data_IF_557269343962
#
_entry.id   IF_557269343962
#
_cell.length_a   1.000
_cell.length_b   1.000
_cell.length_c   1.000
_cell.angle_alpha   90.00
_cell.angle_beta   90.00
_cell.angle_gamma   90.00
#
_symmetry.space_group_name_H-M   'P 1'
#
loop_
_entity.id
_entity.type
_entity.pdbx_description
1 polymer ?
#
# COMPACT_ATOMS: atom_id res chain seq x y z
N UNK A 1 13.96 -36.13 -12.91
CA UNK A 1 15.16 -34.85 -12.22
C UNK A 1 14.49 -33.64 -12.13
N UNK A 2 13.94 -32.94 -11.17
CA UNK A 2 13.66 -31.36 -11.40
C UNK A 2 14.45 -30.46 -11.67
N UNK A 3 14.14 -29.85 -12.75
CA UNK A 3 14.51 -28.81 -13.56
C UNK A 3 15.29 -27.49 -12.59
N UNK A 4 16.47 -26.46 -12.40
CA UNK A 4 16.17 -25.70 -11.60
C UNK A 4 15.44 -24.42 -11.26
N UNK A 5 14.91 -24.34 -12.67
CA UNK A 5 13.55 -23.80 -12.65
C UNK A 5 12.61 -23.73 -11.88
N UNK A 6 12.10 -25.42 -11.68
CA UNK A 6 11.09 -25.71 -10.90
C UNK A 6 11.75 -25.30 -9.06
N UNK A 7 13.04 -25.61 -9.09
CA UNK A 7 13.27 -25.35 -7.74
C UNK A 7 13.08 -23.86 -7.04
N UNK A 8 13.37 -22.77 -8.06
CA UNK A 8 13.57 -21.38 -7.99
C UNK A 8 11.47 -21.12 -7.65
N UNK A 9 10.84 -21.48 -8.16
CA UNK A 9 9.91 -21.35 -8.00
C UNK A 9 9.38 -21.60 -6.79
N UNK A 10 9.82 -22.85 -6.22
CA UNK A 10 9.08 -23.42 -5.00
C UNK A 10 10.06 -22.52 -4.00
N UNK A 11 11.81 -22.14 -4.17
CA UNK A 11 11.56 -21.10 -3.03
C UNK A 11 11.05 -19.98 -2.85
N UNK A 12 10.21 -19.63 -4.19
CA UNK A 12 9.85 -18.07 -4.24
C UNK A 12 8.59 -18.36 -3.65
N UNK A 13 7.94 -19.27 -4.11
CA UNK A 13 6.50 -19.75 -3.04
C UNK A 13 6.64 -19.71 -1.92
N UNK A 14 7.53 -20.35 -1.50
CA UNK A 14 7.62 -20.53 0.37
C UNK A 14 8.01 -19.23 0.58
N UNK A 15 8.93 -18.38 0.42
CA UNK A 15 8.86 -16.87 0.54
C UNK A 15 7.81 -16.05 1.14
N UNK A 16 7.31 -16.04 -0.36
CA UNK A 16 5.63 -15.06 -0.35
C UNK A 16 4.68 -15.68 0.95
N UNK A 17 4.83 -16.92 0.73
CA UNK A 17 3.61 -17.64 1.94
C UNK A 17 4.55 -17.24 3.75
N UNK A 18 5.57 -17.33 3.79
CA UNK A 18 5.78 -16.73 4.44
C UNK A 18 5.71 -15.38 5.14
N UNK A 19 6.08 -14.33 3.99
CA UNK A 19 5.93 -13.11 4.22
C UNK A 19 4.19 -12.63 4.27
N UNK A 20 3.59 -13.67 3.56
CA UNK A 20 2.27 -13.70 3.49
C UNK A 20 1.61 -13.78 5.44
N UNK A 21 2.47 -14.62 6.35
CA UNK A 21 1.67 -15.14 7.08
C UNK A 21 2.44 -13.97 8.37
N UNK A 22 4.03 -13.18 8.12
CA UNK A 22 4.32 -12.07 8.56
C UNK A 22 3.48 -10.94 8.48
N UNK A 23 2.64 -10.53 7.35
CA UNK A 23 1.55 -9.63 7.50
C UNK A 23 0.35 -10.07 7.94
N UNK A 24 -0.35 -11.39 8.35
CA UNK A 24 -1.46 -11.74 9.13
C UNK A 24 -0.84 -11.13 10.57
N UNK A 25 0.46 -11.97 10.97
CA UNK A 25 0.75 -11.46 12.37
C UNK A 25 1.13 -10.13 13.05
N UNK A 26 1.67 -9.33 12.08
CA UNK A 26 1.94 -7.52 11.58
C UNK A 26 0.28 -6.99 12.28
N UNK A 27 -0.66 -8.03 11.41
CA UNK A 27 -1.80 -7.09 11.33
C UNK A 27 -2.79 -7.73 12.62
N UNK A 28 -2.51 -8.90 13.29
CA UNK A 28 -3.27 -9.03 14.21
C UNK A 28 -2.90 -8.39 15.57
N UNK A 29 -1.21 -8.21 15.45
CA UNK A 29 -1.17 -7.87 16.33
C UNK A 29 -1.27 -5.92 16.36
N UNK A 30 -1.23 -5.19 15.57
CA UNK A 30 -1.66 -3.95 14.99
C UNK A 30 -3.71 -4.29 15.38
N UNK A 31 -4.06 -5.15 15.26
CA UNK A 31 -5.49 -5.10 15.83
C UNK A 31 -6.06 -5.06 17.60
N UNK A 32 -5.04 -6.10 18.03
CA UNK A 32 -4.98 -5.65 19.19
C UNK A 32 -4.49 -4.74 20.40
N UNK A 33 -3.38 -4.11 19.32
CA UNK A 33 -2.87 -3.06 20.43
C UNK A 33 -4.00 -1.61 19.77
N UNK A 34 -5.19 -1.26 18.90
CA UNK A 34 -5.59 -0.87 18.61
C UNK A 34 -6.91 -0.94 19.64
N UNK A 35 -7.65 -2.10 20.24
CA UNK A 35 -8.94 -2.54 20.96
C UNK A 35 -7.89 -2.18 22.10
N UNK A 36 -6.88 -2.18 22.76
CA UNK A 36 -6.23 -1.54 23.72
C UNK A 36 -6.47 0.12 24.31
N UNK A 37 -5.87 0.34 23.29
CA UNK A 37 -6.00 1.90 23.12
C UNK A 37 -7.24 2.76 23.25
N UNK A 38 -8.33 2.07 22.59
CA UNK A 38 -9.80 2.63 22.71
C UNK A 38 -10.47 2.16 24.14
N UNK A 39 -9.85 1.16 24.80
CA UNK A 39 -10.20 0.66 26.26
C UNK A 39 -9.60 1.79 27.12
N UNK A 40 -8.14 2.09 27.05
CA UNK A 40 -7.80 2.94 28.04
C UNK A 40 -7.84 4.60 27.79
N UNK A 41 -8.68 4.83 26.21
CA UNK A 41 -8.98 6.07 26.23
C UNK A 41 -10.37 6.22 27.34
N UNK A 42 -11.91 4.70 26.90
CA UNK A 42 -12.59 5.29 27.41
C UNK A 42 -12.46 5.25 29.05
N UNK A 43 -11.83 4.51 30.09
CA UNK A 43 -11.43 4.66 30.98
C UNK A 43 -10.86 5.87 31.48
N UNK A 44 -9.77 6.62 30.82
CA UNK A 44 -9.25 7.60 31.11
C UNK A 44 -10.61 8.65 31.20
N UNK A 45 -11.16 9.05 29.96
CA UNK A 45 -12.95 10.09 30.10
C UNK A 45 -14.18 9.52 30.99
N UNK A 46 -14.18 8.39 31.23
CA UNK A 46 -14.74 7.97 32.49
C UNK A 46 -14.33 9.06 34.13
N UNK A 47 -13.14 8.29 33.73
CA UNK A 47 -12.38 8.80 35.58
C UNK A 47 -11.90 10.31 34.91
N UNK A 48 -12.10 11.49 34.31
CA UNK A 48 -12.35 12.64 34.18
C UNK A 48 -13.68 13.07 34.48
N UNK A 49 -14.41 12.38 33.74
CA UNK A 49 -15.85 12.87 34.18
C UNK A 49 -16.04 12.55 35.56
N UNK A 50 -16.19 11.64 36.43
CA UNK A 50 -15.83 11.37 37.87
C UNK A 50 -15.21 12.30 38.67
N UNK A 51 -14.10 12.58 38.22
CA UNK A 51 -13.90 13.65 38.98
C UNK A 51 -13.78 15.25 38.90
N UNK A 52 -14.41 15.50 37.70
CA UNK A 52 -15.44 16.73 37.97
C UNK A 52 -16.63 16.59 38.09
N UNK A 53 -17.33 15.91 38.62
CA UNK A 53 -18.45 15.70 39.41
C UNK A 53 -18.23 15.48 40.93
N UNK A 54 -17.18 15.10 41.44
CA UNK A 54 -16.69 15.01 42.89
C UNK A 54 -16.21 16.80 43.10
N UNK A 55 -16.22 17.37 42.29
CA UNK A 55 -14.88 18.85 42.56
C UNK A 55 -15.84 20.03 43.73
N UNK A 56 -17.40 19.92 44.06
CA UNK A 56 -17.86 20.54 44.49
C UNK A 56 -17.69 20.46 45.84
N UNK A 57 -17.77 19.30 46.94
CA UNK A 57 -17.38 19.32 48.34
C UNK A 57 -16.09 18.68 48.17
N UNK A 58 -14.98 19.33 49.09
CA UNK A 58 -13.86 19.41 50.42
C UNK A 58 -13.12 19.77 49.93
N UNK A 59 -12.24 21.36 50.13
CA UNK A 59 -11.24 21.40 50.31
C UNK A 59 -10.54 20.44 51.55
N UNK A 60 -9.58 19.69 51.37
CA UNK A 60 -7.98 19.57 52.26
C UNK A 60 -8.09 17.97 51.85
N UNK A 61 -6.90 17.90 51.77
CA UNK A 61 -5.77 16.77 51.75
C UNK A 61 -5.35 16.05 50.96
N UNK A 62 -4.29 15.71 50.65
CA UNK A 62 -3.05 15.22 50.24
C UNK A 62 -3.19 15.18 48.44
N UNK A 63 -2.45 15.57 47.78
CA UNK A 63 -1.40 15.35 46.84
C UNK A 63 -1.69 14.01 46.33
N UNK A 64 -2.58 13.55 45.54
CA UNK A 64 -2.33 11.99 44.75
C UNK A 64 -1.06 12.07 44.41
N UNK A 65 -0.19 10.90 44.36
CA UNK A 65 1.09 10.37 43.96
C UNK A 65 0.30 10.17 42.67
N UNK A 66 0.94 10.65 41.64
CA UNK A 66 1.38 10.63 40.06
C UNK A 66 1.27 9.03 40.29
N UNK A 67 0.77 8.30 39.89
CA UNK A 67 1.19 6.86 39.54
C UNK A 67 1.41 6.90 38.07
N UNK A 68 2.63 7.07 37.94
CA UNK A 68 3.53 6.91 36.57
C UNK A 68 2.73 6.27 35.84
N UNK A 69 2.00 6.88 34.87
CA UNK A 69 1.35 6.58 33.60
C UNK A 69 2.03 5.55 32.42
N UNK A 70 2.35 4.21 33.31
CA UNK A 70 3.29 2.99 32.50
C UNK A 70 2.81 3.50 30.86
N UNK A 71 3.20 4.23 30.45
CA UNK A 71 2.95 4.54 29.09
C UNK A 71 3.35 3.03 28.41
N UNK A 72 2.68 2.80 27.01
CA UNK A 72 2.97 1.46 26.81
C UNK A 72 4.45 1.31 25.41
N UNK A 73 4.94 2.14 25.57
CA UNK A 73 6.54 2.52 25.06
C UNK A 73 7.41 1.46 26.12
N UNK A 74 7.27 1.50 27.33
CA UNK A 74 8.04 1.27 28.59
C UNK A 74 8.10 -0.12 28.53
N UNK A 75 7.72 -1.14 27.02
CA UNK A 75 7.87 -2.65 27.86
C UNK A 75 7.93 -3.10 26.05
N UNK A 76 8.33 -2.38 25.10
CA UNK A 76 8.82 -2.61 23.68
C UNK A 76 10.86 -2.95 23.34
N UNK A 77 10.94 -4.08 23.09
CA UNK A 77 12.61 -4.27 23.18
C UNK A 77 13.30 -3.69 21.93
N UNK A 78 11.85 -2.80 21.02
CA UNK A 78 12.34 -2.24 19.78
C UNK A 78 11.72 -0.72 20.38
N UNK A 79 13.05 0.14 19.62
CA UNK A 79 12.57 1.08 19.83
C UNK A 79 11.17 1.95 19.27
N UNK A 80 10.64 3.08 19.72
CA UNK A 80 8.94 3.07 18.91
C UNK A 80 9.32 3.63 17.88
N UNK A 81 10.29 4.47 17.22
CA UNK A 81 10.57 4.94 16.23
C UNK A 81 11.19 4.18 15.03
N UNK A 82 11.19 2.77 15.34
CA UNK A 82 11.43 2.04 14.31
C UNK A 82 10.21 0.98 14.51
N UNK A 83 9.30 0.49 15.41
CA UNK A 83 8.34 -0.32 15.49
C UNK A 83 7.51 0.32 14.82
N UNK A 84 6.55 -0.02 13.87
CA UNK A 84 5.61 0.61 12.91
C UNK A 84 4.22 0.54 13.80
N UNK A 85 3.95 -0.38 14.75
CA UNK A 85 3.29 -0.58 15.98
C UNK A 85 2.76 0.52 16.88
N UNK A 86 3.92 1.16 17.29
CA UNK A 86 3.90 2.25 18.00
C UNK A 86 3.27 3.21 17.75
N UNK A 87 2.98 4.07 17.06
CA UNK A 87 2.58 5.71 16.46
C UNK A 87 2.02 5.46 15.29
N UNK A 88 0.68 4.88 15.59
CA UNK A 88 -0.66 4.34 15.07
C UNK A 88 -1.36 5.58 13.98
N UNK A 89 -1.36 5.94 13.26
CA UNK A 89 -1.58 7.43 12.39
C UNK A 89 -2.55 6.56 11.06
N UNK A 90 -4.09 7.22 11.13
CA UNK A 90 -4.54 7.09 9.95
C UNK A 90 -3.72 6.57 8.68
N UNK A 91 -3.54 7.45 8.23
CA UNK A 91 -2.07 6.78 6.93
C UNK A 91 -1.57 5.36 7.18
N UNK A 92 -1.12 5.30 8.20
CA UNK A 92 -0.45 3.99 8.29
C UNK A 92 -1.44 2.95 8.43
N UNK A 93 -2.98 3.10 8.89
CA UNK A 93 -3.56 2.19 8.51
C UNK A 93 -4.22 2.07 7.37
N UNK A 94 -4.19 2.90 6.02
CA UNK A 94 -4.30 2.81 5.42
C UNK A 94 -3.33 2.54 4.29
N UNK A 95 -2.63 2.63 4.70
CA UNK A 95 -1.21 2.21 4.26
C UNK A 95 -0.81 0.82 3.60
N UNK A 96 -0.04 0.00 2.52
CA UNK A 96 -0.29 -1.16 2.46
C UNK A 96 0.62 -2.39 3.44
N UNK A 97 0.76 -3.29 3.24
CA UNK A 97 1.84 -3.88 4.63
C UNK A 97 3.31 -3.55 4.20
N UNK A 98 3.53 -3.93 3.10
CA UNK A 98 4.88 -4.14 2.72
C UNK A 98 5.42 -2.13 2.72
N UNK A 99 4.85 -1.37 2.74
CA UNK A 99 5.18 0.25 3.11
C UNK A 99 5.00 0.35 4.49
N UNK A 100 4.03 -0.13 5.06
CA UNK A 100 4.07 -0.03 6.59
C UNK A 100 4.93 -1.09 7.40
N UNK A 101 5.23 -2.42 7.35
CA UNK A 101 5.96 -3.25 7.87
C UNK A 101 7.28 -3.46 7.48
N UNK A 102 7.84 -3.02 6.43
CA UNK A 102 8.84 -2.98 5.60
C UNK A 102 9.66 -1.96 5.32
N UNK A 103 9.09 -1.56 4.74
CA UNK A 103 9.96 -0.07 4.00
C UNK A 103 9.75 1.00 4.82
N UNK A 104 9.24 1.31 5.71
CA UNK A 104 8.89 2.21 6.69
C UNK A 104 9.93 2.37 7.71
N UNK A 105 10.06 1.03 8.65
CA UNK A 105 11.24 0.60 9.46
C UNK A 105 12.10 0.44 8.72
N UNK A 106 12.51 -0.22 7.58
CA UNK A 106 13.60 0.13 7.09
C UNK A 106 14.34 1.60 6.45
N UNK A 107 13.29 2.37 6.16
CA UNK A 107 14.35 3.61 5.72
C UNK A 107 14.31 4.63 7.16
N UNK A 108 13.72 4.22 7.93
CA UNK A 108 14.25 4.74 9.44
C UNK A 108 15.43 3.96 10.28
N UNK A 109 15.71 2.75 10.06
CA UNK A 109 16.36 2.21 10.55
C UNK A 109 17.90 2.72 9.33
N UNK A 110 17.46 3.04 8.26
CA UNK A 110 19.03 3.28 7.15
C UNK A 110 19.16 4.47 7.20
N UNK A 111 18.01 5.56 7.45
CA UNK A 111 18.39 7.22 8.46
C UNK A 111 19.05 7.15 9.25
N UNK A 112 18.94 5.83 10.50
CA UNK A 112 19.91 6.29 11.26
C UNK A 112 21.33 5.92 11.34
N UNK A 113 21.24 4.74 10.35
CA UNK A 113 22.64 4.42 10.05
C UNK A 113 23.61 5.50 9.36
N UNK A 114 23.06 6.25 8.37
CA UNK A 114 23.43 6.77 7.30
C UNK A 114 23.47 8.28 7.75
N UNK A 115 22.73 8.70 8.44
CA UNK A 115 22.73 9.72 8.62
C UNK A 115 21.61 10.85 7.61
N UNK A 116 21.23 10.66 6.89
CA UNK A 116 21.12 11.63 5.84
C UNK A 116 19.83 12.86 6.22
N UNK A 117 18.64 12.57 7.37
CA UNK A 117 18.20 13.67 8.18
C UNK A 117 18.77 14.63 8.65
N UNK A 118 20.29 13.88 9.07
CA UNK A 118 21.16 15.59 9.65
C UNK A 118 22.06 16.00 9.25
N UNK A 119 22.21 15.70 7.89
CA UNK A 119 22.42 16.09 6.75
C UNK A 119 21.93 17.75 5.74
N UNK A 120 22.36 18.77 5.90
CA UNK A 120 21.60 19.94 5.97
C UNK A 120 21.72 20.41 3.69
N UNK A 121 22.31 19.49 3.21
CA UNK A 121 22.74 19.02 1.84
C UNK A 121 21.16 18.51 1.14
N UNK A 122 21.43 17.59 1.78
CA UNK A 122 20.36 16.04 1.20
C UNK A 122 19.03 16.89 1.30
N UNK A 123 17.72 17.11 0.79
CA UNK A 123 16.96 17.30 1.15
C UNK A 123 15.86 16.53 0.40
N UNK A 124 14.68 16.14 1.16
CA UNK A 124 13.58 15.12 0.78
C UNK A 124 13.17 15.11 -0.98
N UNK A 125 13.32 16.55 -1.28
CA UNK A 125 12.86 16.97 -2.97
C UNK A 125 13.82 16.54 -3.57
N UNK A 126 15.44 15.98 -3.23
CA UNK A 126 16.41 16.02 -3.86
C UNK A 126 16.13 14.30 -4.32
N UNK A 127 15.58 13.29 -3.18
CA UNK A 127 15.55 12.12 -3.14
C UNK A 127 14.17 11.77 -3.58
N UNK A 128 13.10 12.23 -3.63
CA UNK A 128 11.58 12.36 -4.71
C UNK A 128 12.29 12.76 -6.15
N UNK A 129 13.18 13.03 -6.45
CA UNK A 129 13.72 13.92 -8.14
C UNK A 129 14.78 12.28 -8.29
N UNK A 130 15.71 11.93 -7.22
CA UNK A 130 16.29 11.03 -7.51
C UNK A 130 15.59 9.50 -8.10
N UNK A 131 14.58 9.18 -7.03
CA UNK A 131 13.56 7.77 -7.41
C UNK A 131 12.97 8.11 -8.99
N UNK A 132 12.61 9.01 -9.23
CA UNK A 132 11.94 9.36 -10.60
C UNK A 132 12.78 8.50 -11.82
N UNK A 133 14.24 8.94 -11.35
CA UNK A 133 15.36 8.20 -12.10
C UNK A 133 15.33 7.16 -12.09
N UNK A 134 15.60 6.29 -11.07
CA UNK A 134 15.45 5.02 -10.92
C UNK A 134 14.21 4.28 -11.25
N UNK A 135 13.04 5.10 -11.53
CA UNK A 135 11.62 4.25 -11.75
C UNK A 135 11.32 4.49 -13.36
N UNK A 136 12.45 5.48 -14.08
CA UNK A 136 12.61 5.72 -15.91
C UNK A 136 13.64 4.62 -16.29
N UNK A 137 14.70 3.79 -15.44
CA UNK A 137 15.93 2.92 -15.43
C UNK A 137 15.04 1.34 -15.24
N UNK A 138 14.40 1.24 -14.21
CA UNK A 138 13.50 0.33 -14.16
C UNK A 138 12.13 0.19 -15.46
N UNK A 139 11.69 0.84 -15.62
CA UNK A 139 10.85 0.97 -16.97
C UNK A 139 11.41 0.45 -18.13
N UNK A 140 12.21 1.27 -18.37
CA UNK A 140 13.36 0.62 -19.75
C UNK A 140 13.83 -1.06 -19.32
N UNK A 141 14.02 -1.19 -18.37
CA UNK A 141 14.44 -2.78 -17.63
C UNK A 141 13.08 -3.92 -18.30
N UNK A 142 12.18 -3.09 -17.79
CA UNK A 142 10.76 -4.04 -17.79
C UNK A 142 9.97 -4.52 -19.11
N UNK A 143 10.37 -3.19 -19.85
CA UNK A 143 10.77 -3.12 -21.29
C UNK A 143 11.09 -4.22 -21.98
N UNK A 144 12.57 -5.00 -21.43
CA UNK A 144 13.38 -6.00 -22.49
C UNK A 144 12.05 -7.02 -22.44
N UNK A 145 12.99 -7.88 -23.61
CA UNK A 145 12.33 -9.10 -23.74
C UNK A 145 13.08 -10.11 -22.77
N UNK A 146 14.49 -10.03 -22.39
CA UNK A 146 15.00 -10.63 -21.26
C UNK A 146 14.31 -10.57 -20.04
N UNK A 147 14.01 -12.00 -19.78
CA UNK A 147 13.48 -12.44 -17.98
C UNK A 147 14.37 -11.70 -16.85
N UNK A 148 15.32 -11.88 -17.20
CA UNK A 148 16.81 -11.35 -16.46
C UNK A 148 16.40 -9.98 -16.09
N UNK A 149 16.43 -9.15 -17.32
CA UNK A 149 16.16 -7.61 -17.12
C UNK A 149 14.68 -7.25 -16.59
N UNK A 150 14.14 -7.91 -17.13
CA UNK A 150 12.60 -7.87 -15.89
C UNK A 150 12.50 -7.83 -14.83
N UNK A 151 13.25 -8.75 -14.28
CA UNK A 151 13.20 -9.02 -13.28
C UNK A 151 14.20 -8.00 -12.19
N UNK A 152 15.57 -7.30 -12.80
CA UNK A 152 16.03 -6.42 -12.43
C UNK A 152 15.15 -4.96 -12.18
N UNK A 153 14.51 -5.07 -13.15
CA UNK A 153 13.73 -3.83 -13.32
C UNK A 153 12.97 -3.85 -12.42
N UNK A 154 12.43 -4.78 -11.95
CA UNK A 154 11.26 -5.07 -10.62
C UNK A 154 12.00 -5.07 -9.44
N UNK A 155 12.97 -4.97 -9.57
CA UNK A 155 13.94 -4.71 -8.25
C UNK A 155 14.68 -3.28 -7.72
N UNK A 156 14.58 -2.74 -8.99
CA UNK A 156 14.82 -1.50 -9.16
C UNK A 156 13.45 -0.67 -8.79
N UNK A 157 12.47 -1.59 -9.11
CA UNK A 157 11.50 -0.75 -8.92
C UNK A 157 10.82 -0.24 -7.48
N UNK A 158 10.83 -1.62 -6.68
CA UNK A 158 11.24 -1.89 -5.20
C UNK A 158 11.97 -0.73 -4.47
N UNK A 159 12.75 -0.83 -5.23
CA UNK A 159 14.34 0.27 -4.44
C UNK A 159 13.82 2.00 -4.68
N UNK A 160 13.16 2.38 -5.56
CA UNK A 160 12.31 3.59 -6.09
C UNK A 160 11.29 3.55 -5.23
N UNK A 161 10.64 2.28 -4.67
CA UNK A 161 9.53 2.72 -3.75
C UNK A 161 10.19 2.69 -2.25
N UNK A 162 11.34 1.99 -1.98
CA UNK A 162 11.92 2.40 -0.56
C UNK A 162 12.55 3.72 -0.45
N UNK A 163 12.83 4.30 -1.85
CA UNK A 163 13.35 5.97 -2.02
C UNK A 163 12.25 6.65 -1.41
N UNK A 164 11.15 6.54 -2.02
CA UNK A 164 9.80 7.11 -1.73
C UNK A 164 9.57 7.15 0.23
N UNK A 165 9.32 6.11 0.81
CA UNK A 165 9.30 6.02 1.67
C UNK A 165 10.45 6.92 2.78
N UNK A 166 11.52 6.41 2.10
CA UNK A 166 12.46 7.27 2.77
C UNK A 166 12.80 9.06 3.06
N UNK A 167 12.16 9.37 1.77
CA UNK A 167 11.86 11.11 1.59
C UNK A 167 11.01 11.65 2.76
N UNK A 168 9.95 10.79 2.44
CA UNK A 168 8.82 10.85 3.67
C UNK A 168 9.66 11.21 4.69
N UNK A 169 10.06 9.75 5.38
CA UNK A 169 10.67 9.79 6.41
C UNK A 169 11.35 10.76 6.82
N UNK A 170 12.16 11.72 6.06
CA UNK A 170 13.70 12.35 6.03
C UNK A 170 12.99 13.82 6.15
N UNK A 171 11.32 13.89 5.60
CA UNK A 171 10.57 15.16 5.75
C UNK A 171 10.07 15.46 6.84
N UNK A 172 9.69 14.16 7.47
CA UNK A 172 9.29 14.17 9.29
C UNK A 172 10.11 14.32 9.72
N UNK A 173 11.33 13.65 9.85
CA UNK A 173 12.34 14.02 11.09
C UNK A 173 12.76 15.52 10.96
N UNK A 174 12.93 16.09 9.29
CA UNK A 174 13.64 17.22 9.52
C UNK A 174 12.55 18.60 10.04
N UNK A 175 11.23 18.10 10.17
CA UNK A 175 10.41 18.66 10.50
C UNK A 175 9.82 18.57 12.48
N UNK A 176 10.35 17.64 12.94
CA UNK A 176 10.10 16.74 14.00
C UNK A 176 8.22 16.74 13.99
N UNK A 177 8.11 16.03 13.03
CA UNK A 177 6.71 15.48 13.07
C UNK A 177 6.31 13.93 13.27
N UNK A 178 6.20 13.35 14.46
CA UNK A 178 6.00 11.95 14.58
C UNK A 178 4.49 11.37 13.90
N UNK A 179 5.31 9.65 13.78
CA UNK A 179 4.26 8.80 12.86
C UNK A 179 4.23 9.83 11.50
N UNK A 180 3.46 8.42 11.06
CA UNK A 180 3.19 8.72 9.03
C UNK A 180 1.94 9.55 9.16
N UNK A 181 2.23 10.73 9.20
CA UNK A 181 0.77 11.80 8.33
C UNK A 181 1.26 12.49 7.13
N UNK A 182 0.37 12.56 6.56
CA UNK A 182 0.14 13.37 4.99
C UNK A 182 0.15 14.51 5.46
N UNK A 183 0.62 15.82 4.97
CA UNK A 183 1.13 17.43 5.15
C UNK A 183 0.53 17.81 3.73
N UNK A 184 -0.79 17.71 3.73
CA UNK A 184 -1.88 18.01 2.76
C UNK A 184 -1.82 19.15 2.25
N UNK A 185 -1.21 19.95 1.19
CA UNK A 185 -1.26 21.53 1.00
C UNK A 185 0.11 22.28 0.61
N UNK A 186 1.34 21.35 1.34
CA UNK A 186 2.53 21.60 1.31
C UNK A 186 3.24 21.49 -0.13
N UNK A 187 4.21 22.11 -0.33
CA UNK A 187 5.00 22.01 -1.83
C UNK A 187 5.60 20.76 -1.57
N UNK A 188 6.04 19.98 -0.84
CA UNK A 188 6.51 18.97 -0.62
C UNK A 188 5.68 17.63 -1.07
N UNK A 189 4.55 17.27 -0.81
CA UNK A 189 3.62 17.03 -0.70
C UNK A 189 3.14 16.62 -2.33
N UNK A 190 3.26 18.15 -2.93
CA UNK A 190 2.76 17.85 -4.79
C UNK A 190 3.72 17.34 -5.26
N UNK A 191 5.30 17.96 -4.59
CA UNK A 191 6.19 17.61 -5.56
C UNK A 191 6.53 16.22 -5.55
N UNK A 192 5.97 15.21 -4.16
CA UNK A 192 6.50 13.71 -4.05
C UNK A 192 5.22 12.88 -5.08
N UNK A 193 3.91 13.57 -4.80
CA UNK A 193 3.42 13.13 -5.58
C UNK A 193 2.89 13.05 -7.00
N UNK A 194 3.73 14.34 -7.05
CA UNK A 194 3.84 14.52 -9.20
C UNK A 194 5.22 13.37 -9.57
N UNK A 195 5.81 13.35 -8.37
CA UNK A 195 7.67 12.29 -8.66
C UNK A 195 6.87 10.56 -8.60
N UNK A 196 5.97 10.65 -7.86
CA UNK A 196 5.31 9.36 -7.83
C UNK A 196 4.37 9.18 -9.04
N UNK A 197 3.50 9.37 -9.17
CA UNK A 197 2.60 9.85 -11.17
C UNK A 197 3.83 9.24 -12.06
N UNK A 198 4.63 10.61 -11.98
CA UNK A 198 5.80 9.92 -12.93
C UNK A 198 6.55 8.48 -13.07
N UNK A 199 7.25 8.42 -11.77
CA UNK A 199 7.66 6.71 -12.19
C UNK A 199 6.59 5.63 -12.05
N UNK A 200 5.20 6.07 -11.94
CA UNK A 200 4.11 4.94 -12.37
C UNK A 200 3.90 4.95 -13.80
N UNK A 201 4.01 6.09 -14.17
CA UNK A 201 4.00 6.49 -15.97
C UNK A 201 5.05 5.76 -16.98
N UNK A 202 6.17 6.00 -16.11
CA UNK A 202 7.74 4.85 -16.56
C UNK A 202 7.35 3.23 -16.92
N UNK A 203 6.56 3.22 -15.36
CA UNK A 203 6.57 1.44 -14.86
C UNK A 203 5.29 1.33 -16.06
N UNK A 204 4.42 1.75 -16.16
CA UNK A 204 3.63 1.53 -17.35
C UNK A 204 3.94 1.61 -19.08
N UNK A 205 4.62 2.38 -19.60
CA UNK A 205 4.98 2.48 -20.44
C UNK A 205 6.12 1.10 -20.78
N UNK A 206 6.93 1.22 -19.62
CA UNK A 206 7.80 -0.01 -20.00
C UNK A 206 7.01 -1.66 -19.76
N UNK A 207 6.03 -1.63 -19.18
CA UNK A 207 4.97 -3.09 -19.32
C UNK A 207 4.40 -2.74 -20.94
N UNK A 208 3.84 -1.46 -21.14
CA UNK A 208 3.17 -1.10 -22.75
C UNK A 208 3.76 -2.02 -23.56
N UNK A 209 5.08 -1.05 -23.85
CA UNK A 209 6.46 -1.59 -24.54
C UNK A 209 7.04 -3.08 -24.82
N UNK A 210 7.14 -3.62 -23.14
CA UNK A 210 7.24 -5.06 -23.73
C UNK A 210 5.99 -5.81 -23.41
N UNK A 211 4.97 -5.58 -23.80
CA UNK A 211 3.93 -6.85 -23.96
C UNK A 211 3.31 -5.74 -25.80
N UNK A 212 3.56 -5.20 -26.29
CA UNK A 212 3.70 -4.91 -27.46
C UNK A 212 4.67 -5.48 -28.14
N UNK A 213 6.23 -5.46 -28.12
CA UNK A 213 6.69 -6.36 -28.86
C UNK A 213 6.79 -7.93 -28.81
N UNK A 214 6.37 -8.25 -27.16
CA UNK A 214 5.68 -9.84 -27.23
C UNK A 214 4.69 -10.27 -26.97
N UNK A 215 3.68 -9.66 -28.03
CA UNK A 215 2.41 -9.95 -27.84
C UNK A 215 1.77 -11.47 -27.36
N UNK A 216 1.25 -11.64 -26.46
CA UNK A 216 0.87 -12.88 -26.05
C UNK A 216 -0.19 -13.65 -26.85
N UNK A 217 0.52 -15.01 -26.87
CA UNK A 217 0.24 -15.73 -27.99
C UNK A 217 -1.22 -16.45 -26.87
N UNK A 218 -2.44 -16.71 -27.56
CA UNK A 218 -3.61 -17.26 -27.00
C UNK A 218 -3.15 -18.99 -27.59
N UNK A 219 -3.11 -19.32 -26.13
CA UNK A 219 -3.05 -21.38 -26.15
C UNK A 219 -3.76 -22.07 -27.23
N UNK A 220 -3.19 -22.78 -27.37
CA UNK A 220 -3.32 -24.04 -28.30
C UNK A 220 -4.51 -24.86 -27.32
N UNK A 221 -5.66 -24.50 -28.61
CA UNK A 221 -6.74 -25.83 -28.28
C UNK A 221 -6.40 -27.02 -29.24
N UNK A 222 -5.66 -27.84 -28.54
CA UNK A 222 -5.52 -29.37 -29.09
C UNK A 222 -7.08 -29.85 -29.62
N UNK A 223 -6.85 -29.74 -31.39
CA UNK A 223 -8.11 -30.01 -31.63
C UNK A 223 -7.91 -31.88 -31.48
N UNK A 224 -8.82 -32.61 -30.72
CA UNK A 224 -8.44 -33.59 -31.18
C UNK A 224 -8.41 -34.43 -32.29
N UNK A 225 -7.56 -34.91 -33.31
CA UNK A 225 -6.90 -35.45 -34.74
C UNK A 225 -8.37 -36.59 -34.62
N UNK A 226 -9.74 -36.50 -34.90
CA UNK A 226 -10.97 -37.55 -35.77
C UNK A 226 -10.12 -38.09 -36.67
N UNK A 227 -10.08 -39.68 -35.83
CA UNK A 227 -8.93 -41.06 -36.73
C UNK A 227 -10.63 -40.62 -37.68
N UNK A 228 -9.76 -40.27 -38.69
CA UNK A 228 -10.56 -40.73 -40.16
C UNK A 228 -8.95 -40.66 -41.53
N UNK A 229 -8.87 -42.12 -41.56
CA UNK A 229 -7.95 -42.96 -42.54
C UNK A 229 -8.51 -41.98 -43.84
N UNK A 230 -7.42 -41.28 -44.05
CA UNK A 230 -7.08 -41.22 -46.01
C UNK A 230 -5.21 -41.18 -46.20
N UNK A 231 -4.78 -41.88 -47.43
CA UNK A 231 -3.47 -41.13 -47.55
C UNK A 231 -3.32 -39.78 -48.22
N UNK A 232 -2.20 -39.75 -48.46
CA UNK A 232 -1.29 -38.69 -49.08
C UNK A 232 -1.92 -37.11 -49.73
N UNK A 233 -1.11 -36.54 -48.75
CA UNK A 233 -0.36 -35.06 -48.50
C UNK A 233 -0.25 -34.56 -47.73
N UNK A 234 1.14 -34.31 -46.93
CA UNK A 234 2.04 -33.12 -46.02
C UNK A 234 1.20 -31.74 -46.14
N UNK A 235 0.10 -31.62 -45.61
CA UNK A 235 -0.17 -29.99 -46.07
C UNK A 235 -0.37 -29.98 -44.03
N UNK A 236 0.69 -30.03 -43.68
CA UNK A 236 0.73 -29.43 -41.97
C UNK A 236 0.05 -27.71 -42.31
N UNK A 237 -1.34 -27.84 -42.02
CA UNK A 237 -2.23 -26.39 -42.30
C UNK A 237 -2.04 -25.54 -40.66
N UNK A 238 -0.62 -24.62 -40.99
CA UNK A 238 0.05 -24.26 -39.92
C UNK A 238 -1.19 -23.15 -39.48
N UNK A 239 -2.15 -23.09 -38.42
CA UNK A 239 -3.15 -22.02 -38.19
C UNK A 239 -2.47 -20.81 -37.94
N UNK A 240 -2.46 -20.07 -38.21
CA UNK A 240 -1.37 -18.57 -37.71
C UNK A 240 -1.96 -18.19 -36.28
N UNK A 241 -0.61 -18.44 -35.12
CA UNK A 241 -1.52 -17.91 -34.11
C UNK A 241 -1.47 -16.49 -34.09
N UNK A 242 -2.86 -16.34 -34.21
CA UNK A 242 -3.49 -14.63 -33.42
C UNK A 242 -2.37 -13.79 -32.44
N UNK A 243 -1.85 -13.27 -32.68
CA UNK A 243 -0.70 -12.32 -31.94
C UNK A 243 -2.03 -10.99 -30.75
N UNK A 244 -2.07 -10.76 -29.71
CA UNK A 244 -2.88 -10.10 -29.35
C UNK A 244 -2.70 -8.80 -29.84
N UNK A 245 -3.51 -7.82 -30.64
CA UNK A 245 -3.36 -6.83 -31.60
C UNK A 245 -2.93 -5.59 -30.36
N UNK A 246 -2.30 -4.77 -30.71
CA UNK A 246 -1.80 -3.43 -29.58
C UNK A 246 -2.51 -2.96 -29.22
N UNK A 247 -3.77 -2.61 -29.52
CA UNK A 247 -4.91 -2.42 -29.73
C UNK A 247 -5.92 -2.77 -27.98
N UNK A 248 -5.34 -4.39 -27.98
CA UNK A 248 -5.60 -5.21 -27.13
C UNK A 248 -4.66 -5.27 -25.64
N UNK A 249 -3.30 -5.05 -26.04
CA UNK A 249 -2.63 -4.04 -25.58
C UNK A 249 -2.65 -3.39 -24.59
N UNK A 250 -3.16 -1.94 -25.55
CA UNK A 250 -3.35 -0.52 -25.06
C UNK A 250 -4.48 -0.49 -24.32
N UNK A 251 -5.57 -1.25 -24.26
CA UNK A 251 -6.51 -1.33 -23.58
C UNK A 251 -6.79 -1.50 -22.52
N UNK A 252 -6.02 -3.18 -22.18
CA UNK A 252 -5.78 -3.56 -20.73
C UNK A 252 -4.96 -2.67 -19.82
N UNK A 253 -3.67 -1.85 -20.47
CA UNK A 253 -2.89 -1.22 -19.85
C UNK A 253 -3.97 0.03 -19.56
N UNK A 254 -4.41 0.79 -20.13
CA UNK A 254 -4.85 1.95 -20.24
C UNK A 254 -5.83 1.49 -18.47
N UNK A 255 -6.48 0.52 -18.91
CA UNK A 255 -7.82 0.12 -17.96
C UNK A 255 -6.73 -0.04 -16.66
N UNK A 256 -5.83 -0.35 -16.27
CA UNK A 256 -4.79 -0.91 -15.52
C UNK A 256 -4.72 0.49 -14.58
N UNK A 257 -4.32 1.18 -15.93
CA UNK A 257 -3.64 3.48 -14.88
C UNK A 257 -5.54 3.45 -14.64
N UNK A 258 -6.04 3.46 -15.32
CA UNK A 258 -7.52 3.36 -14.68
C UNK A 258 -7.47 3.24 -13.22
N UNK A 259 -7.67 1.79 -12.88
CA UNK A 259 -7.75 1.58 -11.46
C UNK A 259 -6.63 2.23 -10.16
N UNK A 260 -5.27 2.55 -11.12
CA UNK A 260 -4.35 3.02 -10.09
C UNK A 260 -4.75 4.39 -9.99
N UNK A 261 -5.25 5.60 -10.66
CA UNK A 261 -5.66 6.69 -10.60
C UNK A 261 -7.15 6.66 -9.75
N UNK A 262 -7.80 5.81 -9.79
CA UNK A 262 -9.05 5.90 -9.07
C UNK A 262 -8.76 5.59 -7.59
N UNK A 263 -7.91 4.42 -7.71
CA UNK A 263 -7.32 3.94 -6.24
C UNK A 263 -7.21 5.12 -5.50
N UNK A 264 -5.44 5.47 -6.35
CA UNK A 264 -5.05 6.95 -5.11
C UNK A 264 -5.58 8.37 -5.16
N UNK A 265 -6.42 8.38 -5.78
CA UNK A 265 -7.35 9.52 -5.55
C UNK A 265 -8.73 8.87 -4.57
N UNK A 266 -9.15 7.98 -4.52
CA UNK A 266 -9.99 7.80 -3.57
C UNK A 266 -9.03 7.47 -2.29
N UNK A 267 -8.03 6.85 -2.24
CA UNK A 267 -7.34 6.58 -0.89
C UNK A 267 -6.54 7.74 -0.31
N UNK A 268 -6.13 8.69 -0.85
CA UNK A 268 -6.05 10.55 -1.02
C UNK A 268 -7.38 10.93 -0.11
N UNK A 269 -8.43 11.14 -1.06
CA UNK A 269 -9.08 11.42 0.01
C UNK A 269 -10.08 10.84 1.13
N UNK A 270 -10.00 9.44 1.38
CA UNK A 270 -10.29 8.99 2.74
C UNK A 270 -9.00 9.37 3.79
N UNK A 271 -7.81 9.66 3.50
CA UNK A 271 -6.45 9.57 4.58
C UNK A 271 -6.98 10.95 4.77
N UNK A 272 -7.32 12.05 4.20
CA UNK A 272 -8.05 13.63 4.71
C UNK A 272 -9.00 13.28 5.31
N UNK A 273 -10.53 12.44 5.34
CA UNK A 273 -11.72 12.73 5.79
C UNK A 273 -11.44 11.88 7.06
N UNK A 274 -10.85 10.66 6.99
CA UNK A 274 -10.49 9.99 8.07
C UNK A 274 -9.40 10.76 9.08
N UNK A 275 -8.41 11.38 8.98
CA UNK A 275 -7.63 12.49 9.69
C UNK A 275 -8.60 13.43 10.52
N UNK A 276 -9.49 13.78 9.92
CA UNK A 276 -10.56 15.05 10.37
C UNK A 276 -11.48 14.32 11.88
N UNK A 277 -11.55 12.77 11.51
CA UNK A 277 -12.86 11.84 12.03
C UNK A 277 -12.37 11.20 13.21
N UNK A 278 -10.90 11.36 13.47
CA UNK A 278 -10.34 10.30 14.16
C UNK A 278 -10.61 10.33 16.09
N UNK A 279 -11.96 11.07 15.84
CA UNK A 279 -12.01 11.02 17.89
C UNK A 279 -13.24 9.54 17.70
N UNK A 280 -12.85 8.27 16.75
CA UNK A 280 -13.86 7.64 16.33
C UNK A 280 -13.63 6.04 16.31
N UNK A 281 -13.97 5.29 16.92
CA UNK A 281 -13.38 3.45 17.02
C UNK A 281 -13.65 2.75 15.84
N UNK A 282 -13.71 3.05 14.89
CA UNK A 282 -14.09 2.48 13.34
C UNK A 282 -12.96 1.70 12.58
N UNK A 283 -12.37 1.14 13.30
CA UNK A 283 -11.04 0.26 12.62
C UNK A 283 -11.19 -0.87 11.44
N UNK A 284 -12.74 -1.18 11.02
CA UNK A 284 -12.48 -2.85 10.02
C UNK A 284 -12.39 -2.33 8.56
N UNK A 285 -13.40 -0.99 8.00
CA UNK A 285 -13.01 -0.65 6.87
C UNK A 285 -12.09 0.15 6.23
N UNK A 286 -10.63 0.67 7.22
CA UNK A 286 -9.56 1.20 7.03
C UNK A 286 -8.55 -0.31 6.25
N UNK A 287 -8.90 -1.35 6.74
CA UNK A 287 -8.03 -2.83 6.47
C UNK A 287 -8.19 -3.35 4.83
N UNK A 288 -9.55 -3.31 4.81
CA UNK A 288 -9.70 -3.30 3.01
C UNK A 288 -8.65 -1.91 2.01
N UNK A 289 -8.76 -1.17 2.74
CA UNK A 289 -7.90 0.07 1.59
C UNK A 289 -6.18 -0.73 1.96
N UNK A 290 -5.88 -1.29 2.55
CA UNK A 290 -4.60 -1.80 3.06
C UNK A 290 -3.87 -2.96 1.76
N UNK A 291 -5.33 -3.30 0.72
CA UNK A 291 -5.14 -4.63 -0.35
C UNK A 291 -5.39 -3.65 -1.54
N UNK A 292 -6.49 -2.77 -1.51
CA UNK A 292 -6.56 -1.76 -2.87
C UNK A 292 -6.33 -0.45 -2.63
N UNK A 293 -5.64 -0.18 -2.26
CA UNK A 293 -4.28 1.04 -2.77
C UNK A 293 -3.48 0.98 -3.71
N UNK A 294 -2.75 2.25 -4.16
CA UNK A 294 -2.30 2.06 -4.95
C UNK A 294 -0.88 1.24 -5.04
N UNK A 295 -0.28 1.67 -3.46
CA UNK A 295 0.94 0.65 -3.64
C UNK A 295 0.97 -0.86 -3.94
N UNK A 296 -0.31 -1.42 -2.90
CA UNK A 296 -0.55 -2.90 -2.78
C UNK A 296 -1.08 -2.98 -4.66
N UNK A 297 -1.43 -2.48 -5.31
CA UNK A 297 -1.89 -2.32 -6.89
C UNK A 297 -0.35 -2.74 -7.58
N UNK A 298 0.41 -1.74 -7.11
CA UNK A 298 1.51 -1.71 -7.97
C UNK A 298 2.42 -2.81 -7.44
N UNK A 299 2.72 -2.90 -6.29
CA UNK A 299 3.35 -4.61 -5.64
C UNK A 299 2.77 -5.52 -6.74
N UNK A 300 1.60 -5.76 -6.67
CA UNK A 300 0.93 -7.58 -7.41
C UNK A 300 1.26 -7.06 -8.92
N UNK A 301 1.32 -6.07 -9.29
CA UNK A 301 1.95 -5.69 -10.75
C UNK A 301 3.46 -6.34 -11.21
N UNK A 302 4.32 -5.53 -10.29
CA UNK A 302 5.76 -5.75 -10.11
C UNK A 302 6.11 -7.35 -9.74
N UNK A 303 5.41 -7.84 -8.70
CA UNK A 303 5.27 -9.52 -8.97
C UNK A 303 4.56 -10.05 -10.24
N UNK A 304 4.31 -9.98 -10.84
CA UNK A 304 3.45 -10.53 -12.14
C UNK A 304 4.58 -10.46 -13.04
N UNK A 305 4.90 -9.35 -13.03
CA UNK A 305 6.24 -9.63 -14.11
C UNK A 305 7.00 -9.88 -13.48
N UNK A 306 7.37 -10.57 -12.57
CA UNK A 306 8.83 -11.09 -11.43
C UNK A 306 8.21 -12.57 -12.11
N UNK A 307 7.08 -12.98 -12.07
CA UNK A 307 6.81 -14.39 -12.26
C UNK A 307 6.35 -14.70 -13.81
N UNK A 308 6.21 -13.45 -14.66
CA UNK A 308 6.46 -14.33 -16.51
C UNK A 308 4.57 -13.96 -16.22
N UNK A 309 3.78 -13.08 -15.17
CA UNK A 309 2.51 -13.66 -15.73
C UNK A 309 1.58 -12.08 -15.72
N UNK A 310 2.32 -11.76 -15.92
CA UNK A 310 2.13 -9.98 -16.44
C UNK A 310 0.56 -10.08 -17.32
N UNK A 311 0.34 -10.65 -18.30
CA UNK A 311 -0.48 -10.39 -18.94
C UNK A 311 -1.47 -11.50 -18.50
N UNK A 312 -1.41 -12.15 -18.06
CA UNK A 312 -2.56 -13.01 -17.34
C UNK A 312 -3.49 -12.32 -15.94
N UNK A 313 -2.50 -11.57 -15.34
CA UNK A 313 -2.92 -10.27 -14.28
C UNK A 313 -3.51 -9.55 -14.78
N UNK A 314 -3.05 -8.62 -15.84
CA UNK A 314 -4.22 -7.61 -16.32
C UNK A 314 -5.43 -7.86 -16.97
N UNK A 315 -5.33 -9.69 -17.66
CA UNK A 315 -6.63 -9.85 -18.19
C UNK A 315 -7.59 -9.94 -17.02
N UNK A 316 -7.07 -10.45 -15.40
CA UNK A 316 -8.02 -10.80 -14.37
C UNK A 316 -7.98 -9.46 -13.65
N UNK A 317 -7.48 -8.81 -13.12
CA UNK A 317 -7.69 -7.49 -12.89
C UNK A 317 -8.27 -6.23 -13.46
N UNK A 318 -8.50 -6.75 -14.78
CA UNK A 318 -9.08 -5.04 -16.16
C UNK A 318 -10.93 -5.20 -15.36
N UNK A 319 -11.36 -6.21 -15.10
CA UNK A 319 -13.00 -6.39 -14.04
C UNK A 319 -13.06 -6.70 -13.25
N UNK A 320 -11.77 -7.30 -12.52
CA UNK A 320 -11.95 -7.81 -10.63
C UNK A 320 -11.29 -6.48 -10.32
N UNK A 321 -11.05 -5.79 -10.78
CA UNK A 321 -9.90 -4.73 -9.67
C UNK A 321 -11.19 -3.44 -10.23
N UNK A 322 -11.69 -3.28 -10.74
CA UNK A 322 -12.62 -2.43 -10.58
C UNK A 322 -13.84 -2.52 -9.97
N UNK A 323 -14.36 -3.94 -9.92
CA UNK A 323 -15.70 -4.45 -9.09
C UNK A 323 -15.04 -4.40 -7.61
N UNK A 324 -13.79 -4.88 -7.31
CA UNK A 324 -13.25 -4.71 -6.02
C UNK A 324 -13.12 -3.27 -5.72
N UNK A 325 -12.52 -2.36 -6.20
CA UNK A 325 -12.56 -1.00 -5.56
C UNK A 325 -13.59 -0.28 -5.83
N UNK A 326 -14.84 -0.77 -6.45
CA UNK A 326 -15.71 0.17 -6.63
C UNK A 326 -16.52 -0.51 -4.90
N UNK A 327 -16.39 -1.76 -4.73
CA UNK A 327 -17.02 -2.31 -3.49
C UNK A 327 -16.50 -1.38 -2.12
N UNK A 328 -14.91 -1.20 -2.37
CA UNK A 328 -14.54 -0.76 -1.06
C UNK A 328 -15.11 0.94 -1.29
N UNK A 329 -14.64 1.59 -2.34
CA UNK A 329 -15.34 2.94 -2.17
C UNK A 329 -16.57 3.25 -1.56
N UNK A 330 -17.66 2.02 -2.09
CA UNK A 330 -19.31 1.95 -1.77
C UNK A 330 -18.91 1.85 -0.33
N UNK A 331 -18.78 0.87 0.05
CA UNK A 331 -18.86 0.46 1.85
C UNK A 331 -18.10 1.78 2.60
N UNK A 332 -16.77 2.72 2.26
CA UNK A 332 -16.26 3.78 2.73
C UNK A 332 -16.87 4.39 2.80
N UNK A 333 -17.35 4.99 1.69
CA UNK A 333 -18.53 6.07 1.86
C UNK A 333 -19.78 5.90 2.56
N UNK A 334 -20.22 4.96 2.81
CA UNK A 334 -21.87 4.06 3.45
C UNK A 334 -21.28 5.05 5.26
N UNK A 335 -20.16 4.01 5.89
CA UNK A 335 -19.22 4.30 6.89
C UNK A 335 -18.64 5.78 7.21
N UNK A 336 -18.48 6.69 6.57
CA UNK A 336 -18.47 8.13 6.38
C UNK A 336 -19.73 8.94 6.52
N UNK A 337 -20.66 8.24 5.86
CA UNK A 337 -22.68 8.51 6.29
C UNK A 337 -22.87 8.65 7.85
N UNK A 338 -22.33 7.31 7.86
CA UNK A 338 -23.01 6.60 9.26
C UNK A 338 -22.26 7.70 10.64
N UNK A 339 -21.22 7.71 10.46
CA UNK A 339 -20.36 8.64 11.31
C UNK A 339 -20.58 9.54 11.46
N UNK A 340 -20.90 10.73 10.38
CA UNK A 340 -21.62 12.00 10.02
C UNK A 340 -22.70 11.91 10.60
N UNK A 341 -23.57 10.81 10.26
CA UNK A 341 -24.98 11.37 11.07
C UNK A 341 -24.92 11.17 12.30
N UNK A 342 -24.10 10.80 13.03
CA UNK A 342 -23.92 10.46 14.58
C UNK A 342 -23.36 11.58 14.93
N UNK A 343 -22.36 11.83 14.64
CA UNK A 343 -21.54 13.44 15.01
C UNK A 343 -22.87 14.31 14.56
N UNK A 344 -23.36 14.14 14.38
CA UNK A 344 -24.96 15.75 13.95
C UNK A 344 -25.86 14.94 15.00
N UNK A 345 -26.08 13.97 15.14
CA UNK A 345 -27.20 13.56 16.25
C UNK A 345 -27.28 13.70 17.53
N UNK A 346 -25.67 13.76 17.82
CA UNK A 346 -24.77 13.63 19.01
C UNK A 346 -25.16 15.46 19.50
N UNK A 347 -24.56 16.11 18.46
CA UNK A 347 -24.01 17.44 18.52
C UNK A 347 -25.84 18.44 18.86
N UNK A 348 -27.08 17.56 17.99
CA UNK A 348 -27.73 18.25 18.28
C UNK A 348 -28.60 17.71 19.70
N UNK A 349 -28.31 17.00 20.44
CA UNK A 349 -28.85 16.43 21.56
C UNK A 349 -27.87 17.13 22.87
N UNK A 350 -27.18 17.53 22.16
CA UNK A 350 -26.28 18.11 23.51
C UNK A 350 -26.61 19.99 23.22
N UNK A 351 -26.95 20.18 22.11
CA UNK A 351 -27.60 21.19 21.89
C UNK A 351 -29.52 21.82 22.86
N UNK A 352 -29.79 20.77 22.86
CA UNK A 352 -30.99 20.51 23.99
C UNK A 352 -31.21 20.24 25.32
N UNK A 353 -30.14 20.30 25.49
CA UNK A 353 -29.82 19.73 26.89
C UNK A 353 -29.21 21.04 27.81
N UNK A 354 -28.97 22.27 27.50
CA UNK A 354 -29.07 23.35 27.78
C UNK A 354 -29.89 23.96 27.69
#
# INVERSE_FOLDING_TARGET
>A
MIGPSSQISKILLTLLFLLIIFYIFMDVELYLRIQHYAINRNYHDNASVSISLSSDQIRTSKVPTVEKEISYTDHTWISCDINPLCEITVKALLLDHTNHYLFAPLATIFDNVVGISRTSFITPNMISFFHVGVACVSGKLVASDSLGYRRLGVLLFQIRTFLDDLDGHVARVKKHIRGERSEIGTSGYYVDGLCDGLGCIALLLGIFFFLKNNPPRRGYSIIPMSDTKLPDSTTTTIIPKMKATTRKVAKNVISFTGQLLLSSTAWNRYIAVYQNMLERDDVPITWMWRIVNVHALLHCVLLSIFCDKLWDFLKVIRYSGYIILLVAICLTEMHILEAQNYIFNSAACSNLSL
#
